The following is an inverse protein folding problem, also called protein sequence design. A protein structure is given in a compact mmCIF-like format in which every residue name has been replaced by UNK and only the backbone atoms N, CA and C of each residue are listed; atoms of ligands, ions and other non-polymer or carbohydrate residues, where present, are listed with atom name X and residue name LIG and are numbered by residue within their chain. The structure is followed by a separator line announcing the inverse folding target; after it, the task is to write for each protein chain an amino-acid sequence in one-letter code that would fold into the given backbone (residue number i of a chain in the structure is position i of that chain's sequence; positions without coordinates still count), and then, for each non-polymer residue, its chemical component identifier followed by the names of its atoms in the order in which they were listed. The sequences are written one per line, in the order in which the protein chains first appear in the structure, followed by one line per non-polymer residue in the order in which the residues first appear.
data_IF_306013443195
#
_entry.id   IF_306013443195
#
_cell.length_a   1.000
_cell.length_b   1.000
_cell.length_c   1.000
_cell.angle_alpha   90.00
_cell.angle_beta   90.00
_cell.angle_gamma   90.00
#
_symmetry.space_group_name_H-M   'P 1'
#
loop_
_entity.id
_entity.type
_entity.pdbx_description
1 polymer ?
#
# COMPACT_ATOMS: atom_id res chain seq x y z
N UNK A 1 19.65 -30.15 36.34
CA UNK A 1 18.77 -28.88 36.08
C UNK A 1 19.39 -28.47 34.76
N UNK A 2 18.07 -28.90 33.63
CA UNK A 2 17.94 -28.57 32.29
C UNK A 2 18.06 -26.99 32.12
N UNK A 3 19.39 -26.30 31.76
CA UNK A 3 19.63 -25.26 31.09
C UNK A 3 18.63 -24.68 29.78
N UNK A 4 17.47 -23.89 30.41
CA UNK A 4 16.69 -23.31 28.98
C UNK A 4 17.58 -21.93 28.50
N UNK A 5 17.93 -22.11 27.44
CA UNK A 5 18.36 -21.10 26.35
C UNK A 5 17.65 -20.26 26.28
N UNK A 6 17.79 -19.08 26.66
CA UNK A 6 16.71 -17.69 26.37
C UNK A 6 17.15 -18.16 24.87
N UNK A 7 15.79 -17.91 24.05
CA UNK A 7 15.66 -17.79 22.47
C UNK A 7 16.38 -16.04 22.20
N UNK A 8 17.56 -15.63 22.02
CA UNK A 8 17.69 -14.31 21.71
C UNK A 8 16.52 -14.28 20.79
N UNK A 9 15.86 -13.63 20.82
CA UNK A 9 15.10 -12.86 20.12
C UNK A 9 15.72 -11.38 19.34
N UNK A 10 16.46 -11.83 18.66
CA UNK A 10 17.06 -10.57 17.56
C UNK A 10 15.95 -9.43 17.45
N UNK A 11 16.39 -8.84 18.43
CA UNK A 11 15.81 -7.04 18.45
C UNK A 11 16.41 -6.64 17.66
N UNK A 12 17.09 -6.97 16.17
CA UNK A 12 16.82 -6.10 14.96
C UNK A 12 15.90 -4.81 15.79
N UNK A 13 16.21 -3.82 15.52
CA UNK A 13 15.69 -2.19 16.14
C UNK A 13 14.75 -1.79 14.63
N UNK A 14 13.65 -2.56 14.99
CA UNK A 14 12.98 -2.86 13.89
C UNK A 14 12.31 -1.00 13.49
N UNK A 15 12.82 -0.04 12.50
CA UNK A 15 12.33 1.09 12.56
C UNK A 15 10.90 0.71 12.29
N UNK A 16 10.01 2.05 11.91
CA UNK A 16 8.59 2.19 11.75
C UNK A 16 9.12 2.34 10.24
N UNK A 17 7.93 1.24 9.12
CA UNK A 17 8.25 1.25 7.53
C UNK A 17 7.94 2.19 6.90
N UNK A 18 7.00 3.59 7.59
CA UNK A 18 7.20 4.26 7.06
C UNK A 18 8.67 5.47 7.02
N UNK A 19 8.82 5.62 5.84
CA UNK A 19 10.14 6.75 5.54
C UNK A 19 10.28 7.86 6.13
N UNK A 20 9.43 9.00 6.69
CA UNK A 20 8.91 10.33 7.51
C UNK A 20 9.28 9.53 8.60
N UNK A 21 8.71 8.80 9.50
CA UNK A 21 8.84 8.17 10.55
C UNK A 21 10.47 7.63 11.34
N UNK A 22 10.22 8.82 12.34
CA UNK A 22 11.61 8.41 12.84
C UNK A 22 11.47 7.46 14.37
N UNK A 23 10.38 7.25 14.46
CA UNK A 23 9.86 6.26 15.75
C UNK A 23 10.59 5.05 15.59
N UNK A 24 10.39 4.69 17.19
CA UNK A 24 10.60 2.88 16.65
C UNK A 24 9.20 2.01 16.70
N UNK A 25 10.03 0.39 16.13
CA UNK A 25 8.20 -0.08 16.39
C UNK A 25 7.74 0.01 17.36
N UNK A 26 6.62 -0.29 18.32
CA UNK A 26 6.25 -0.05 19.71
C UNK A 26 5.86 -2.15 20.06
N UNK A 27 6.56 -2.46 21.30
CA UNK A 27 6.06 -4.07 21.32
C UNK A 27 5.24 -4.82 20.84
N UNK A 28 4.10 -4.27 20.20
CA UNK A 28 3.37 -4.88 19.20
C UNK A 28 3.10 -3.84 18.25
N UNK A 29 3.92 -3.84 16.91
CA UNK A 29 4.15 -3.36 15.92
C UNK A 29 2.38 -3.49 15.03
N UNK A 30 1.91 -2.66 14.67
CA UNK A 30 0.66 -2.57 13.57
C UNK A 30 1.15 -2.89 12.20
N UNK A 31 -0.11 -4.08 11.31
CA UNK A 31 0.40 -4.45 10.18
C UNK A 31 -0.17 -3.34 9.43
N UNK A 32 0.61 -3.04 8.35
CA UNK A 32 0.49 -2.38 6.79
C UNK A 32 -0.23 -2.72 5.41
N UNK A 33 0.58 -2.00 4.61
CA UNK A 33 0.16 -2.29 3.38
C UNK A 33 0.99 -3.85 2.62
N UNK A 34 1.10 -4.33 1.92
CA UNK A 34 1.50 -5.40 1.36
C UNK A 34 3.28 -5.11 0.70
N UNK A 35 3.93 -6.01 1.02
CA UNK A 35 5.21 -5.61 0.34
C UNK A 35 5.55 -6.10 -0.70
N UNK A 36 6.46 -5.94 -1.42
CA UNK A 36 6.64 -6.77 -3.21
C UNK A 36 7.52 -7.89 -2.49
N UNK A 37 8.06 -8.18 -1.72
CA UNK A 37 8.28 -9.52 -0.48
C UNK A 37 6.96 -10.56 -0.69
N UNK A 38 6.18 -9.71 -0.67
CA UNK A 38 4.90 -10.79 0.08
C UNK A 38 4.69 -10.57 1.58
N UNK A 39 5.54 -9.59 2.27
CA UNK A 39 4.94 -9.57 3.97
C UNK A 39 4.64 -8.38 3.96
N UNK A 40 3.88 -7.78 5.20
CA UNK A 40 3.35 -6.74 5.74
C UNK A 40 4.39 -5.60 5.93
N UNK A 41 4.07 -4.61 5.65
CA UNK A 41 4.83 -3.80 6.03
C UNK A 41 4.07 -3.35 7.59
N UNK A 42 5.46 -3.21 8.71
CA UNK A 42 5.70 -2.73 9.81
C UNK A 42 5.27 -1.45 10.29
N UNK A 43 4.48 -1.16 11.22
CA UNK A 43 4.05 0.57 11.07
C UNK A 43 4.06 0.77 13.02
N UNK A 44 4.55 1.57 13.26
CA UNK A 44 4.42 2.14 14.64
C UNK A 44 2.52 2.04 14.94
N UNK A 45 2.31 2.53 16.34
CA UNK A 45 1.21 2.60 16.27
C UNK A 45 0.03 3.78 15.42
N UNK A 46 1.17 5.30 15.39
CA UNK A 46 0.36 6.42 14.62
C UNK A 46 0.41 5.89 13.66
N UNK A 47 1.71 5.16 12.66
CA UNK A 47 1.49 4.99 11.20
C UNK A 47 0.68 4.04 11.21
N UNK A 48 0.03 3.17 11.94
CA UNK A 48 -0.55 2.20 11.73
C UNK A 48 -1.93 2.19 11.88
N UNK A 49 -2.33 3.57 12.98
CA UNK A 49 -3.65 3.72 13.05
C UNK A 49 -4.08 4.68 11.63
N UNK A 50 -3.57 5.49 11.15
CA UNK A 50 -3.63 6.36 10.12
C UNK A 50 -3.93 5.49 8.67
N UNK A 51 -3.26 4.31 8.79
CA UNK A 51 -3.78 3.17 7.49
C UNK A 51 -4.87 2.50 8.01
N UNK A 52 -5.07 2.10 9.19
CA UNK A 52 -6.48 1.39 9.47
C UNK A 52 -7.13 2.24 8.78
N UNK A 53 -7.67 3.65 9.13
CA UNK A 53 -8.29 4.64 8.98
C UNK A 53 -8.69 4.99 7.29
N UNK A 54 -7.68 4.15 6.64
CA UNK A 54 -6.94 4.86 5.30
C UNK A 54 -7.03 6.23 5.20
N UNK A 55 -6.56 6.93 5.63
CA UNK A 55 -6.12 8.48 6.37
C UNK A 55 -4.48 8.47 5.85
N UNK A 56 -3.77 7.30 5.90
CA UNK A 56 -2.25 7.42 6.11
C UNK A 56 -1.77 8.70 4.79
N UNK A 57 -1.66 8.50 3.67
CA UNK A 57 -1.54 9.35 2.80
C UNK A 57 -1.80 10.84 2.55
N UNK A 58 -3.06 10.75 3.44
CA UNK A 58 -3.57 12.08 3.43
C UNK A 58 -2.96 12.88 4.86
N UNK A 59 -1.89 12.21 5.84
CA UNK A 59 -1.31 12.43 6.62
C UNK A 59 0.13 13.05 6.14
N UNK A 60 0.66 11.60 5.57
CA UNK A 60 2.00 11.46 5.47
C UNK A 60 2.76 11.88 4.40
N UNK A 61 1.45 11.78 3.03
CA UNK A 61 2.27 12.55 1.74
C UNK A 61 1.33 13.39 1.09
N UNK A 62 0.83 14.15 1.97
CA UNK A 62 -0.48 15.08 1.61
C UNK A 62 0.27 15.70 0.55
N UNK A 63 1.49 16.55 0.38
CA UNK A 63 2.35 17.17 -0.64
C UNK A 63 3.29 16.34 -1.66
N UNK A 64 2.76 14.78 -2.03
CA UNK A 64 3.42 14.12 -2.90
C UNK A 64 2.77 14.80 -3.88
N UNK A 65 3.40 14.16 -4.95
CA UNK A 65 3.17 14.46 -6.18
C UNK A 65 1.92 13.49 -6.33
N UNK A 66 0.85 13.00 -8.02
CA UNK A 66 -0.03 12.43 -8.27
C UNK A 66 -1.34 12.14 -7.12
N UNK A 67 -1.91 13.09 -7.00
CA UNK A 67 -2.95 13.25 -6.59
C UNK A 67 -4.47 12.84 -7.43
N UNK A 68 -5.29 12.40 -7.17
CA UNK A 68 -6.54 12.11 -7.66
C UNK A 68 -7.69 12.48 -6.75
N UNK A 69 -8.35 12.58 -7.72
CA UNK A 69 -10.05 12.50 -7.09
C UNK A 69 -10.68 11.36 -7.53
N UNK A 70 -11.56 10.85 -7.02
CA UNK A 70 -12.85 9.54 -7.53
C UNK A 70 -13.60 10.31 -8.34
N UNK A 71 -14.09 9.89 -9.27
CA UNK A 71 -14.98 10.43 -10.36
C UNK A 71 -15.91 10.50 -8.95
N UNK A 72 -16.72 9.91 -8.59
CA UNK A 72 -17.66 9.89 -7.85
C UNK A 72 -18.58 10.50 -6.43
N UNK A 73 -17.07 10.51 -5.43
CA UNK A 73 -17.28 11.17 -4.33
C UNK A 73 -16.31 12.26 -4.24
N UNK A 74 -15.46 12.78 -5.16
CA UNK A 74 -14.70 13.70 -4.88
C UNK A 74 -13.59 13.49 -4.08
N UNK A 75 -13.63 11.96 -3.05
CA UNK A 75 -12.36 11.48 -2.31
C UNK A 75 -11.12 11.94 -2.80
N UNK A 76 -9.97 12.53 -2.42
CA UNK A 76 -8.75 12.49 -2.90
C UNK A 76 -7.93 10.96 -2.73
N UNK A 77 -7.43 10.40 -3.13
CA UNK A 77 -6.81 9.34 -3.69
C UNK A 77 -5.18 9.62 -4.17
N UNK A 78 -4.16 9.33 -3.19
CA UNK A 78 -2.46 9.26 -3.64
C UNK A 78 -2.37 7.64 -4.48
N UNK A 79 -2.43 8.51 -6.10
CA UNK A 79 -2.24 7.43 -7.28
C UNK A 79 -0.73 7.38 -7.48
N UNK A 80 -0.19 5.73 -7.80
CA UNK A 80 1.14 5.49 -7.88
C UNK A 80 1.96 5.58 -6.31
N UNK A 81 1.59 5.46 -5.55
CA UNK A 81 1.83 4.86 -3.80
C UNK A 81 1.06 3.47 -3.29
N UNK A 82 2.67 2.95 -3.29
CA UNK A 82 1.98 1.31 -3.26
C UNK A 82 0.93 1.64 -1.80
N UNK A 83 1.01 2.57 -0.77
CA UNK A 83 -0.03 2.58 0.56
C UNK A 83 -1.57 2.62 -0.16
N UNK A 84 -1.64 3.29 -1.34
CA UNK A 84 -3.10 3.30 -1.91
C UNK A 84 -3.26 2.46 -3.58
N UNK A 85 -2.34 1.63 -3.94
CA UNK A 85 -2.66 0.53 -4.84
C UNK A 85 -3.82 -0.50 -4.47
N UNK A 86 -4.30 -0.42 -3.31
CA UNK A 86 -5.56 -1.17 -3.24
C UNK A 86 -6.62 -0.64 -2.67
N UNK A 87 -6.82 0.85 -2.69
CA UNK A 87 -7.95 1.88 -2.36
C UNK A 87 -8.65 2.61 -3.70
N UNK A 88 -8.44 2.27 -4.60
CA UNK A 88 -9.26 2.61 -5.96
C UNK A 88 -9.21 1.50 -6.81
N UNK A 89 -10.19 1.69 -8.10
CA UNK A 89 -10.00 1.48 -9.26
C UNK A 89 -9.60 2.36 -10.97
N UNK A 90 -8.88 1.57 -11.70
CA UNK A 90 -8.80 2.88 -13.14
C UNK A 90 -10.24 2.02 -13.49
N UNK A 91 -10.42 3.37 -14.34
CA UNK A 91 -11.59 3.30 -14.70
C UNK A 91 -11.45 3.62 -16.54
N UNK A 92 -12.18 2.54 -17.56
CA UNK A 92 -11.81 2.01 -19.19
C UNK A 92 -11.53 3.49 -19.63
N UNK A 93 -12.55 4.84 -19.17
CA UNK A 93 -12.32 6.36 -20.39
C UNK A 93 -11.47 6.67 -19.75
N UNK A 94 -10.78 6.48 -18.70
CA UNK A 94 -9.53 7.11 -17.97
C UNK A 94 -10.55 7.60 -16.44
N UNK A 95 -9.61 8.00 -15.92
CA UNK A 95 -10.00 8.52 -14.00
C UNK A 95 -9.87 7.53 -13.32
N UNK A 96 -10.44 7.78 -12.17
CA UNK A 96 -10.38 6.67 -10.82
C UNK A 96 -11.49 6.67 -10.02
N UNK A 97 -12.17 5.41 -9.89
CA UNK A 97 -12.96 5.37 -8.24
C UNK A 97 -12.68 4.49 -7.62
N UNK A 98 -12.86 5.26 -5.92
CA UNK A 98 -12.38 4.90 -5.00
C UNK A 98 -12.95 3.57 -4.83
N UNK A 99 -12.54 2.45 -3.83
CA UNK A 99 -12.87 1.52 -3.80
C UNK A 99 -14.46 1.46 -3.20
N UNK A 100 -14.69 1.93 -2.59
CA UNK A 100 -16.31 2.50 -2.06
C UNK A 100 -17.03 2.39 -2.44
N UNK A 101 -16.80 3.88 -3.85
CA UNK A 101 -17.72 3.20 -4.98
C UNK A 101 -17.84 2.55 -5.87
N UNK A 102 -16.43 2.03 -6.50
CA UNK A 102 -15.93 1.27 -7.36
C UNK A 102 -17.27 -0.40 -6.89
N UNK A 103 -17.45 -0.89 -5.75
CA UNK A 103 -18.48 -1.31 -5.16
C UNK A 103 -19.86 -1.23 -5.04
N UNK A 104 -20.25 -0.11 -5.26
CA UNK A 104 -21.36 -0.01 -5.37
C UNK A 104 -22.05 0.08 -6.78
N UNK A 105 -21.05 0.61 -7.71
CA UNK A 105 -21.36 0.10 -9.09
C UNK A 105 -21.37 -1.26 -9.33
N UNK A 106 -21.01 -2.07 -8.96
CA UNK A 106 -20.58 -3.51 -9.26
C UNK A 106 -21.89 -4.03 -8.74
N UNK A 107 -22.77 -3.57 -8.15
CA UNK A 107 -23.81 -4.58 -7.48
C UNK A 107 -24.95 -4.04 -8.68
N UNK A 108 -25.10 -2.70 -9.22
CA UNK A 108 -25.70 -1.61 -9.90
C UNK A 108 -25.99 -2.19 -11.87
N UNK A 109 -24.51 -2.48 -12.38
CA UNK A 109 -24.29 -3.26 -13.63
C UNK A 109 -23.44 -4.13 -13.93
N UNK A 110 -24.78 -5.77 -13.61
CA UNK A 110 -24.37 -7.34 -14.14
C UNK A 110 -23.75 -6.66 -15.34
N UNK A 111 -22.15 -6.30 -16.00
CA UNK A 111 -20.88 -6.05 -17.11
C UNK A 111 -19.99 -5.92 -16.55
N UNK A 112 -19.40 -6.30 -16.39
CA UNK A 112 -17.74 -6.16 -16.64
C UNK A 112 -17.11 -4.96 -16.06
N UNK A 113 -17.02 -4.70 -15.00
CA UNK A 113 -15.96 -3.71 -14.60
C UNK A 113 -14.88 -4.81 -14.16
N UNK A 114 -13.95 -4.90 -15.26
CA UNK A 114 -12.60 -5.77 -15.85
C UNK A 114 -11.62 -4.90 -14.23
N UNK A 115 -11.82 -4.83 -13.21
CA UNK A 115 -11.09 -4.27 -12.21
C UNK A 115 -9.83 -4.76 -12.43
N UNK A 116 -9.01 -4.09 -13.39
CA UNK A 116 -7.42 -4.20 -13.61
C UNK A 116 -7.13 -3.84 -12.40
N UNK A 117 -7.11 -4.37 -10.80
CA UNK A 117 -5.65 -4.68 -10.71
C UNK A 117 -3.98 -4.68 -11.51
N UNK A 118 -3.69 -3.81 -10.54
CA UNK A 118 -1.81 -3.83 -11.26
C UNK A 118 -1.75 -5.09 -10.80
N UNK A 119 -1.84 -6.26 -10.97
CA UNK A 119 -1.07 -7.45 -11.46
C UNK A 119 0.27 -6.63 -11.63
N UNK A 120 1.23 -7.23 -11.06
CA UNK A 120 2.48 -7.00 -11.83
C UNK A 120 2.33 -8.01 -12.97
N UNK A 121 2.78 -7.49 -14.12
CA UNK A 121 3.10 -8.41 -15.39
C UNK A 121 4.40 -8.87 -14.62
N UNK A 122 4.44 -10.12 -14.92
CA UNK A 122 6.01 -11.10 -14.71
C UNK A 122 6.44 -10.62 -15.73
N UNK A 123 7.81 -10.70 -15.88
CA UNK A 123 9.02 -10.04 -16.65
C UNK A 123 9.29 -10.92 -17.69
N UNK A 124 8.71 -9.97 -18.45
CA UNK A 124 8.94 -10.38 -20.16
C UNK A 124 10.33 -10.81 -20.03
N UNK A 125 10.97 -12.47 -19.60
CA UNK A 125 12.12 -12.60 -20.01
C UNK A 125 12.53 -12.33 -21.81
N UNK A 126 13.14 -11.62 -22.03
CA UNK A 126 14.14 -11.62 -23.44
C UNK A 126 14.34 -10.64 -23.87
N UNK A 127 14.71 -9.21 -23.16
CA UNK A 127 15.48 -8.14 -23.97
C UNK A 127 16.02 -7.43 -22.54
N UNK A 128 17.58 -8.35 -22.26
CA UNK A 128 18.28 -6.97 -21.88
C UNK A 128 18.48 -5.94 -23.21
N UNK A 129 18.80 -4.53 -22.31
CA UNK A 129 19.72 -3.64 -23.13
C UNK A 129 20.84 -3.48 -22.81
N UNK A 130 21.91 -3.85 -23.41
CA UNK A 130 23.25 -4.23 -23.37
C UNK A 130 23.65 -2.39 -22.92
N UNK A 131 23.80 -2.35 -21.71
CA UNK A 131 24.83 -0.95 -21.42
C UNK A 131 26.08 -0.86 -21.78
N UNK A 132 26.64 -0.22 -22.36
CA UNK A 132 28.03 -0.29 -22.92
C UNK A 132 28.81 0.51 -21.96
N UNK A 133 29.74 -0.09 -21.19
CA UNK A 133 30.37 0.32 -20.24
C UNK A 133 31.39 1.93 -20.27
#
# INVERSE_FOLDING_TARGET
MASTTPSSSSSSSKLCFNSDCKDFKSDRPKKGWRLRTGDLAQLCDRCGSAFEEGRFCDIFHANASGWRNCETCRKRIHCGCIVSSNTFVLLDPGGIECFTCARKNIILVGFSIVVRKCVPLPPLSGLEPSCNV
#
